data_IF_795173153472
#
_entry.id   IF_795173153472
#
_cell.length_a   1.000
_cell.length_b   1.000
_cell.length_c   1.000
_cell.angle_alpha   90.00
_cell.angle_beta   90.00
_cell.angle_gamma   90.00
#
_symmetry.space_group_name_H-M   'P 1'
#
loop_
_entity.id
_entity.type
_entity.pdbx_description
1 polymer ?
#
# COMPACT_ATOMS: atom_id res chain seq x y z
N UNK A 1 -2.12 11.71 18.29
CA UNK A 1 -2.71 13.33 17.38
C UNK A 1 -2.04 14.38 16.89
N UNK A 2 -2.45 14.95 15.98
CA UNK A 2 -1.68 15.99 15.18
C UNK A 2 -2.46 17.01 15.01
N UNK A 3 -2.17 18.19 14.78
CA UNK A 3 -3.15 19.48 14.37
C UNK A 3 -3.16 19.59 12.38
N UNK A 4 -4.34 20.67 11.90
CA UNK A 4 -4.47 20.72 10.61
C UNK A 4 -3.24 21.76 10.43
N UNK A 5 -3.29 22.05 9.04
CA UNK A 5 -2.34 23.44 8.89
C UNK A 5 -2.85 24.10 8.98
N UNK A 6 -3.98 24.61 9.51
CA UNK A 6 -4.52 25.84 9.42
C UNK A 6 -4.11 25.93 11.05
N UNK A 7 -3.57 25.27 11.81
CA UNK A 7 -3.52 25.33 13.19
C UNK A 7 -2.11 26.10 13.67
N UNK A 8 -1.59 26.77 12.46
CA UNK A 8 0.18 27.07 12.26
C UNK A 8 1.19 26.20 12.62
N UNK A 9 1.82 27.15 14.00
CA UNK A 9 3.12 26.30 14.24
C UNK A 9 3.16 24.66 15.13
N UNK A 10 1.53 24.60 15.77
CA UNK A 10 1.45 23.76 15.91
C UNK A 10 1.30 22.31 14.73
N UNK A 11 1.18 22.69 14.24
CA UNK A 11 1.13 21.61 12.32
C UNK A 11 2.72 21.02 12.33
N UNK A 12 2.68 19.33 12.66
CA UNK A 12 3.29 18.61 11.54
C UNK A 12 2.90 17.75 10.30
N UNK A 13 4.12 18.23 9.34
CA UNK A 13 3.55 17.62 8.19
C UNK A 13 3.69 16.22 7.97
N UNK A 14 2.71 15.49 7.53
CA UNK A 14 2.40 14.23 7.53
C UNK A 14 3.41 13.82 7.04
N UNK A 15 4.49 13.73 6.53
CA UNK A 15 5.78 13.72 5.49
C UNK A 15 6.98 13.35 6.96
N UNK A 16 6.85 14.23 7.44
CA UNK A 16 7.65 14.05 8.52
C UNK A 16 7.63 13.31 9.67
N UNK A 17 6.63 12.89 9.81
CA UNK A 17 5.60 12.35 10.91
C UNK A 17 6.31 10.50 10.45
N UNK A 18 5.94 10.25 9.14
CA UNK A 18 6.09 9.31 8.34
C UNK A 18 7.72 8.82 8.16
N UNK A 19 8.85 9.66 7.86
CA UNK A 19 9.98 9.73 7.89
C UNK A 19 10.49 8.99 9.55
N UNK A 20 10.13 10.04 10.09
CA UNK A 20 10.67 10.12 11.56
C UNK A 20 9.78 8.73 11.84
N UNK A 21 9.03 8.11 12.27
CA UNK A 21 8.28 6.68 12.35
C UNK A 21 9.33 5.08 11.22
N UNK A 22 9.81 5.24 10.36
CA UNK A 22 10.61 4.66 9.67
C UNK A 22 11.77 4.61 9.82
N UNK A 23 12.33 6.13 10.34
CA UNK A 23 13.88 5.58 10.94
C UNK A 23 13.51 4.43 12.57
N UNK A 24 12.38 4.80 13.24
CA UNK A 24 12.09 3.48 14.44
C UNK A 24 11.61 2.26 13.73
N UNK A 25 11.86 1.72 12.18
CA UNK A 25 11.05 0.82 11.57
C UNK A 25 9.39 0.77 11.95
N UNK A 26 8.68 1.75 12.42
CA UNK A 26 7.10 1.92 12.75
C UNK A 26 6.67 1.88 10.99
N UNK A 27 5.28 2.10 11.09
CA UNK A 27 4.24 2.20 9.90
C UNK A 27 3.11 3.23 10.42
N UNK A 28 2.20 3.87 9.83
CA UNK A 28 1.14 4.91 10.11
C UNK A 28 -0.05 4.17 9.50
N UNK A 29 -1.32 4.77 9.96
CA UNK A 29 -2.50 4.42 9.81
C UNK A 29 -2.82 4.92 8.86
N UNK A 30 -4.40 4.74 7.87
CA UNK A 30 -4.85 6.11 7.57
C UNK A 30 -5.47 7.66 8.57
N UNK A 31 -4.70 8.54 7.79
CA UNK A 31 -5.12 9.47 8.95
C UNK A 31 -7.26 9.31 9.09
N UNK A 32 -7.45 10.25 10.51
CA UNK A 32 -8.99 10.21 10.70
C UNK A 32 -9.20 11.54 11.46
N UNK A 33 -10.08 12.19 10.97
CA UNK A 33 -10.88 13.42 11.53
C UNK A 33 -10.96 13.47 12.63
N UNK A 34 -10.40 13.80 13.78
CA UNK A 34 -10.18 14.19 14.98
C UNK A 34 -11.82 15.41 15.64
N UNK A 35 -11.33 16.56 14.90
CA UNK A 35 -12.40 17.45 15.04
C UNK A 35 -12.13 18.59 14.24
N UNK A 36 -12.52 19.94 14.03
CA UNK A 36 -11.99 21.08 12.89
C UNK A 36 -10.78 21.26 12.97
N UNK A 37 -10.24 21.58 13.83
CA UNK A 37 -8.49 21.58 14.18
C UNK A 37 -7.38 20.09 14.10
N UNK A 38 -7.96 19.76 14.57
CA UNK A 38 -6.87 18.17 15.08
C UNK A 38 -7.43 16.92 13.33
N UNK A 39 -6.27 16.18 13.61
CA UNK A 39 -6.54 14.76 13.00
C UNK A 39 -6.11 13.52 13.91
N UNK A 40 -5.94 12.46 13.59
CA UNK A 40 -5.47 11.19 14.34
C UNK A 40 -4.73 10.33 13.69
N UNK A 41 -3.62 10.23 13.79
CA UNK A 41 -2.94 9.38 12.69
C UNK A 41 -1.66 8.17 13.76
N UNK A 42 -2.74 6.89 13.58
CA UNK A 42 -1.80 5.56 14.74
C UNK A 42 -0.64 5.39 13.93
N UNK A 43 0.79 5.72 14.97
CA UNK A 43 2.25 4.81 14.55
C UNK A 43 2.14 3.66 15.34
N UNK A 44 2.48 2.84 14.57
CA UNK A 44 2.71 1.46 15.62
C UNK A 44 3.92 0.55 14.69
N UNK A 45 4.63 -0.06 15.77
CA UNK A 45 5.61 -1.24 15.24
C UNK A 45 5.60 -1.45 13.79
N UNK A 46 6.28 -2.08 12.98
CA UNK A 46 5.91 -2.90 11.48
C UNK A 46 5.67 -4.49 12.19
N UNK A 47 4.85 -5.21 11.78
CA UNK A 47 4.35 -6.69 12.07
C UNK A 47 5.80 -7.23 11.19
N UNK A 48 6.25 -8.02 11.97
CA UNK A 48 6.74 -9.29 10.63
C UNK A 48 5.79 -9.63 9.28
N UNK A 49 6.91 -9.90 8.17
CA UNK A 49 5.83 -10.37 7.04
C UNK A 49 5.28 -9.05 6.43
N UNK A 50 5.34 -7.99 6.86
CA UNK A 50 4.30 -6.92 6.39
C UNK A 50 4.57 -6.15 4.88
N UNK A 51 3.96 -5.87 4.27
CA UNK A 51 4.18 -5.56 2.81
C UNK A 51 5.34 -4.21 3.07
N UNK A 52 6.05 -3.69 1.70
CA UNK A 52 6.71 -2.30 1.89
C UNK A 52 6.20 -1.99 0.22
N UNK A 53 5.86 -0.74 0.47
CA UNK A 53 5.41 0.19 -0.58
C UNK A 53 6.68 1.07 -1.25
N UNK A 54 6.32 1.56 -2.83
CA UNK A 54 7.75 1.62 -3.28
C UNK A 54 7.92 3.01 -2.60
N UNK A 55 6.87 3.51 -2.17
CA UNK A 55 7.16 5.21 -1.56
C UNK A 55 7.78 4.88 -0.61
N UNK A 56 7.37 3.96 0.46
CA UNK A 56 8.14 4.15 1.62
C UNK A 56 9.66 3.20 1.21
N UNK A 57 10.08 2.35 0.45
CA UNK A 57 11.17 2.24 0.30
C UNK A 57 12.19 3.47 -0.42
N UNK A 58 11.73 4.28 -1.20
CA UNK A 58 12.08 5.89 -1.21
C UNK A 58 12.81 6.42 -0.02
N UNK A 59 11.69 6.39 0.74
CA UNK A 59 12.06 7.44 1.82
C UNK A 59 13.17 6.72 2.87
N UNK A 60 13.19 5.55 2.97
CA UNK A 60 13.78 4.71 3.50
C UNK A 60 15.53 4.85 3.04
N UNK A 61 15.34 4.73 1.71
CA UNK A 61 16.42 4.96 0.98
C UNK A 61 17.18 6.64 1.04
N UNK A 62 16.26 7.16 1.17
CA UNK A 62 16.82 8.98 1.44
C UNK A 62 17.41 8.86 2.79
N UNK A 63 16.57 8.73 3.86
CA UNK A 63 17.09 8.42 4.99
C UNK A 63 18.43 7.54 5.71
N UNK A 64 18.37 6.56 4.78
CA UNK A 64 19.69 6.12 4.99
C UNK A 64 20.83 6.77 4.62
N UNK A 65 20.92 7.44 3.13
CA UNK A 65 21.52 8.50 2.64
C UNK A 65 22.35 9.57 3.85
N UNK A 66 20.47 9.76 4.14
CA UNK A 66 21.15 10.73 5.38
C UNK A 66 21.52 10.67 6.35
N UNK A 67 21.77 9.68 7.15
CA UNK A 67 22.63 8.69 8.17
C UNK A 67 21.39 9.05 9.29
N UNK A 68 19.96 9.36 8.95
CA UNK A 68 18.71 9.80 10.35
C UNK A 68 18.64 8.34 10.47
N UNK A 69 18.57 6.88 9.57
CA UNK A 69 17.98 5.66 10.49
C UNK A 69 18.49 5.38 11.81
N UNK A 70 17.63 4.80 12.46
CA UNK A 70 18.02 4.68 13.22
C UNK A 70 18.35 3.04 14.07
N UNK A 71 19.16 1.93 14.96
CA UNK A 71 19.00 0.93 14.71
C UNK A 71 17.78 0.10 14.28
N UNK A 72 16.96 0.81 15.31
CA UNK A 72 15.56 -0.28 14.50
C UNK A 72 15.14 -0.28 13.77
N UNK A 73 15.01 1.10 13.13
CA UNK A 73 14.71 0.88 11.33
C UNK A 73 15.77 0.12 10.63
N UNK A 74 17.10 0.25 11.02
CA UNK A 74 17.69 -0.80 10.05
C UNK A 74 17.43 -2.31 10.47
N UNK A 75 17.13 -2.79 11.19
CA UNK A 75 16.48 -4.22 12.21
C UNK A 75 15.39 -4.48 11.32
N UNK A 76 14.22 -3.45 11.46
CA UNK A 76 13.36 -3.96 10.34
C UNK A 76 13.29 -3.90 9.24
N UNK A 77 14.22 -3.30 8.27
CA UNK A 77 14.84 -3.43 7.19
C UNK A 77 15.14 -4.66 6.82
N UNK A 78 16.04 -5.04 7.40
CA UNK A 78 16.65 -6.16 7.14
C UNK A 78 15.86 -7.64 7.60
N UNK A 79 15.18 -7.91 8.41
CA UNK A 79 14.12 -8.33 8.80
C UNK A 79 13.12 -9.08 7.67
N UNK A 80 12.75 -7.55 7.22
CA UNK A 80 12.07 -7.65 5.69
C UNK A 80 12.60 -7.96 4.70
N UNK A 81 13.66 -7.70 4.33
CA UNK A 81 14.79 -8.62 3.60
C UNK A 81 14.91 -10.07 3.15
N UNK A 82 15.17 -10.52 4.73
CA UNK A 82 15.31 -11.95 5.02
C UNK A 82 13.82 -12.47 4.81
N UNK A 83 12.94 -12.20 5.29
CA UNK A 83 11.26 -12.65 4.91
C UNK A 83 10.74 -12.42 3.29
N UNK A 84 11.30 -12.00 2.90
CA UNK A 84 10.76 -11.59 1.47
C UNK A 84 9.81 -10.63 1.49
N UNK A 85 9.58 -10.32 2.72
CA UNK A 85 8.27 -9.23 2.80
C UNK A 85 8.74 -7.88 1.84
N UNK A 86 10.07 -7.18 1.73
CA UNK A 86 10.53 -6.15 1.04
C UNK A 86 10.10 -6.12 0.05
N UNK A 87 10.28 -7.33 -0.72
CA UNK A 87 10.25 -7.14 -2.41
C UNK A 87 8.44 -7.47 -2.42
N UNK A 88 7.77 -7.81 -1.81
CA UNK A 88 6.81 -8.35 -1.87
C UNK A 88 6.11 -7.62 -2.73
N UNK A 89 5.73 -6.91 -2.78
CA UNK A 89 5.12 -5.48 -3.51
C UNK A 89 5.74 -5.13 -4.86
N UNK A 90 6.85 -5.55 -5.80
CA UNK A 90 7.41 -5.32 -6.53
C UNK A 90 6.89 -5.31 -7.75
N UNK A 91 6.19 -6.70 -8.27
CA UNK A 91 5.26 -7.02 -9.16
C UNK A 91 4.25 -6.23 -9.38
N UNK A 92 3.44 -6.23 -8.18
CA UNK A 92 2.17 -5.13 -8.24
C UNK A 92 3.05 -3.27 -8.67
N UNK A 93 4.08 -3.24 -8.10
CA UNK A 93 4.25 -1.77 -8.27
C UNK A 93 4.84 -1.46 -9.75
N UNK A 94 5.03 -2.68 -10.58
CA UNK A 94 5.60 -3.03 -12.06
C UNK A 94 4.09 -2.61 -12.53
N UNK A 95 2.54 -3.30 -12.33
CA UNK A 95 1.84 -3.53 -12.71
C UNK A 95 1.42 -4.89 -13.68
N UNK A 96 1.92 -5.81 -12.86
CA UNK A 96 2.33 -6.85 -13.87
C UNK A 96 0.93 -7.99 -13.09
N UNK A 97 -0.07 -8.06 -14.21
CA UNK A 97 -1.07 -8.99 -13.76
C UNK A 97 -0.94 -10.57 -13.82
N UNK A 98 -1.39 -11.02 -12.71
CA UNK A 98 -0.88 -12.77 -12.83
C UNK A 98 -1.90 -13.48 -13.68
N UNK A 99 -1.94 -14.44 -13.98
CA UNK A 99 -2.31 -15.30 -14.85
C UNK A 99 -3.46 -15.64 -14.69
N UNK A 100 -4.00 -16.05 -13.42
CA UNK A 100 -5.54 -16.29 -12.60
C UNK A 100 -6.63 -14.80 -13.32
N UNK A 101 -5.76 -13.69 -13.05
CA UNK A 101 -6.23 -12.79 -12.85
C UNK A 101 -6.43 -12.45 -14.79
N UNK A 102 -5.59 -12.88 -15.22
CA UNK A 102 -5.10 -12.29 -16.80
C UNK A 102 -6.35 -13.16 -17.58
N UNK A 103 -6.64 -14.74 -17.18
CA UNK A 103 -8.01 -15.63 -17.70
C UNK A 103 -8.52 -15.50 -17.12
N UNK A 104 -9.33 -14.81 -16.11
CA UNK A 104 -10.50 -14.28 -15.41
C UNK A 104 -11.23 -13.12 -16.61
N UNK A 105 -10.32 -12.28 -16.80
CA UNK A 105 -10.55 -10.79 -17.42
C UNK A 105 -10.98 -11.42 -18.96
N UNK A 106 -10.15 -12.30 -19.24
CA UNK A 106 -10.42 -12.71 -21.03
C UNK A 106 -11.44 -13.69 -21.35
N UNK A 107 -12.14 -14.29 -20.18
CA UNK A 107 -13.40 -15.10 -20.15
C UNK A 107 -14.22 -14.22 -20.02
N UNK A 108 -14.49 -12.84 -19.54
CA UNK A 108 -15.73 -12.21 -19.47
C UNK A 108 -15.46 -10.61 -20.26
N UNK A 109 -15.64 -11.01 -21.50
CA UNK A 109 -16.25 -9.93 -22.58
C UNK A 109 -15.65 -8.79 -22.38
N UNK A 110 -15.36 -7.61 -22.26
CA UNK A 110 -14.90 -6.67 -22.03
C UNK A 110 -14.24 -5.85 -20.86
N UNK A 111 -13.91 -6.56 -20.34
CA UNK A 111 -13.24 -6.95 -18.60
C UNK A 111 -11.68 -6.33 -18.93
N UNK A 112 -11.53 -7.11 -19.95
CA UNK A 112 -9.73 -7.33 -20.30
C UNK A 112 -9.31 -5.50 -20.68
N UNK A 113 -10.16 -5.16 -21.84
CA UNK A 113 -10.00 -3.81 -22.25
C UNK A 113 -10.59 -2.64 -21.21
N UNK A 114 -11.58 -2.94 -20.77
CA UNK A 114 -11.77 -2.08 -19.36
C UNK A 114 -10.99 -2.11 -18.10
N UNK A 115 -10.41 -3.27 -17.65
CA UNK A 115 -9.24 -3.10 -16.68
C UNK A 115 -8.18 -2.68 -17.50
N UNK A 116 -7.91 -2.69 -18.90
CA UNK A 116 -6.51 -2.29 -18.96
C UNK A 116 -6.84 -0.40 -19.33
N UNK A 117 -7.71 0.32 -19.45
CA UNK A 117 -8.20 1.09 -19.43
C UNK A 117 -8.55 1.88 -17.94
N UNK A 118 -8.12 1.50 -16.82
CA UNK A 118 -8.11 1.86 -15.59
C UNK A 118 -6.64 2.47 -14.93
N UNK A 119 -7.23 3.27 -14.22
CA UNK A 119 -6.04 4.22 -13.78
C UNK A 119 -4.95 3.56 -13.07
N UNK A 120 -4.01 3.50 -13.29
CA UNK A 120 -2.54 3.03 -12.77
C UNK A 120 -2.83 2.62 -10.66
N UNK A 121 -3.08 3.99 -10.14
CA UNK A 121 -3.76 3.62 -8.66
C UNK A 121 -4.71 3.06 -8.49
N UNK A 122 -5.70 2.62 -9.37
CA UNK A 122 -6.40 1.43 -9.43
C UNK A 122 -6.09 0.04 -9.78
N UNK A 123 -5.36 0.03 -10.60
CA UNK A 123 -4.66 -1.34 -11.59
C UNK A 123 -3.70 -2.06 -9.89
N UNK A 124 -3.22 -0.58 -9.40
CA UNK A 124 -1.87 -1.57 -8.20
C UNK A 124 -2.91 -1.45 -6.94
N UNK A 125 -3.93 -0.91 -6.85
CA UNK A 125 -4.64 -1.30 -5.50
C UNK A 125 -5.14 -2.58 -5.67
N UNK A 126 -5.84 -2.83 -6.85
CA UNK A 126 -6.40 -4.59 -7.18
C UNK A 126 -5.37 -5.05 -7.25
N UNK A 127 -4.24 -5.30 -7.97
CA UNK A 127 -3.34 -6.28 -7.85
C UNK A 127 -2.67 -6.47 -6.41
N UNK A 128 -2.64 -5.04 -5.66
CA UNK A 128 -2.55 -5.30 -4.18
C UNK A 128 -3.20 -6.28 -3.54
N UNK A 129 -4.78 -6.29 -3.59
CA UNK A 129 -5.68 -6.58 -2.90
C UNK A 129 -5.73 -7.89 -3.31
N UNK A 130 -5.93 -8.49 -4.82
CA UNK A 130 -5.68 -9.92 -4.71
C UNK A 130 -4.08 -10.85 -4.15
N UNK A 131 -3.18 -10.05 -4.64
CA UNK A 131 -2.07 -10.60 -3.77
C UNK A 131 -1.88 -10.57 -2.42
N UNK A 132 -2.43 -10.14 -1.49
CA UNK A 132 -2.84 -9.88 0.00
C UNK A 132 -3.59 -11.37 0.58
N UNK A 133 -4.36 -11.96 -0.78
CA UNK A 133 -4.95 -13.12 -0.16
C UNK A 133 -4.46 -13.84 0.18
N UNK A 134 -3.98 -14.50 1.01
CA UNK A 134 -3.53 -15.97 1.81
C UNK A 134 -3.99 -16.75 1.38
N UNK A 135 -5.48 -16.68 1.13
CA UNK A 135 -6.57 -18.43 1.15
C UNK A 135 -6.66 -18.44 -0.30
N UNK A 136 -6.76 -19.50 -1.02
CA UNK A 136 -6.87 -20.14 -2.28
C UNK A 136 -8.07 -19.33 -2.54
N UNK A 137 -9.30 -19.63 -1.92
CA UNK A 137 -10.68 -19.31 -1.78
C UNK A 137 -10.89 -17.80 -2.03
N UNK A 138 -10.22 -17.23 -0.96
CA UNK A 138 -10.34 -15.52 -0.87
C UNK A 138 -9.33 -14.93 -2.65
N UNK A 139 -8.75 -15.57 -2.77
CA UNK A 139 -7.85 -15.11 -4.16
C UNK A 139 -8.88 -15.44 -5.07
N UNK A 140 -9.27 -16.47 -5.39
CA UNK A 140 -10.06 -16.93 -6.13
C UNK A 140 -11.12 -15.90 -6.34
N UNK A 141 -12.27 -15.65 -5.23
CA UNK A 141 -13.12 -14.74 -4.83
C UNK A 141 -12.97 -12.94 -5.58
N UNK A 142 -11.75 -12.59 -5.25
CA UNK A 142 -11.10 -11.33 -5.68
C UNK A 142 -11.02 -11.57 -6.95
N UNK A 143 -10.11 -12.48 -7.80
CA UNK A 143 -10.13 -12.19 -8.98
C UNK A 143 -11.29 -12.72 -10.02
N UNK A 144 -12.14 -13.07 -9.52
CA UNK A 144 -13.66 -13.15 -10.04
C UNK A 144 -14.29 -12.28 -9.58
N UNK A 145 -14.54 -11.88 -9.10
CA UNK A 145 -15.12 -10.32 -8.69
C UNK A 145 -14.59 -8.91 -9.49
N UNK A 146 -13.38 -9.03 -9.87
CA UNK A 146 -12.22 -8.10 -10.83
C UNK A 146 -12.73 -8.40 -11.91
N UNK A 147 -13.36 -9.67 -12.24
CA UNK A 147 -13.22 -9.57 -13.78
C UNK A 147 -14.45 -9.26 -14.13
N UNK A 148 -15.50 -9.74 -13.02
CA UNK A 148 -17.04 -9.63 -12.97
C UNK A 148 -17.33 -7.93 -13.28
N UNK A 149 -16.88 -7.38 -12.12
CA UNK A 149 -16.80 -5.44 -12.57
C UNK A 149 -16.33 -5.29 -13.26
N UNK A 150 -14.88 -5.61 -13.28
CA UNK A 150 -14.45 -4.93 -14.85
C UNK A 150 -15.25 -4.89 -16.29
N UNK A 151 -15.63 -6.31 -16.63
CA UNK A 151 -16.83 -6.36 -17.85
C UNK A 151 -17.95 -5.20 -17.31
N UNK A 152 -18.59 -4.63 -16.39
CA UNK A 152 -19.19 -3.79 -16.46
C UNK A 152 -18.90 -1.89 -16.41
N UNK A 153 -17.30 -1.92 -16.39
CA UNK A 153 -16.42 -0.85 -16.36
C UNK A 153 -16.37 -0.40 -14.84
N UNK A 154 -16.45 -1.61 -13.90
CA UNK A 154 -16.48 -0.30 -12.67
C UNK A 154 -15.28 -1.59 -11.66
N UNK A 155 -14.70 -0.60 -10.84
CA UNK A 155 -13.38 -0.80 -10.27
C UNK A 155 -13.55 -1.81 -9.25
N UNK A 156 -13.28 -2.75 -9.16
CA UNK A 156 -13.57 -3.56 -7.50
C UNK A 156 -12.33 -3.25 -6.18
N UNK A 157 -12.84 -3.54 -5.39
CA UNK A 157 -12.00 -2.72 -4.10
C UNK A 157 -11.88 -1.23 -4.01
N UNK A 158 -13.01 -0.53 -4.39
CA UNK A 158 -13.04 0.98 -4.20
C UNK A 158 -13.17 1.31 -2.70
N UNK A 159 -12.53 1.91 -2.01
CA UNK A 159 -13.01 2.23 -0.76
C UNK A 159 -13.99 2.19 0.26
N UNK A 160 -13.78 1.58 1.14
CA UNK A 160 -14.76 1.54 2.28
C UNK A 160 -14.13 2.56 3.51
#
# INVERSE_FOLDING_TARGET
MTWKKAAGEKYLPYNDIVEEALCFGWVDSLPRKLDEMRTMLRLSPRKAGSAWSAINKRRIAKLEKAGLMTAAGRTAVAGAKKDGSWAFLDDVEKGIIPDDLAAALASNGQAAAHFEAFPKSAKRGILEWIKQAKRPQTRANRVEETARLAADNKRANQFR
#
